data_IF_031880933377
#
_entry.id   IF_031880933377
#
_cell.length_a   1.000
_cell.length_b   1.000
_cell.length_c   1.000
_cell.angle_alpha   90.00
_cell.angle_beta   90.00
_cell.angle_gamma   90.00
#
_symmetry.space_group_name_H-M   'P 1'
#
loop_
_entity.id
_entity.type
_entity.pdbx_description
1 polymer ?
#
# COMPACT_ATOMS: atom_id res chain seq x y z
N UNK A 1 22.53 11.22 12.59
CA UNK A 1 22.72 10.24 12.59
C UNK A 1 21.21 9.70 12.73
N UNK A 2 20.33 9.26 12.06
CA UNK A 2 18.82 8.64 12.07
C UNK A 2 19.29 6.96 11.72
N UNK A 3 18.13 6.24 12.63
CA UNK A 3 18.08 4.60 12.26
C UNK A 3 18.30 4.40 10.75
N UNK A 4 18.31 4.90 9.77
CA UNK A 4 19.00 4.59 8.92
C UNK A 4 20.53 4.59 8.42
N UNK A 5 21.13 5.16 8.89
CA UNK A 5 22.59 5.03 9.86
C UNK A 5 23.72 5.40 7.75
N UNK A 6 22.53 5.76 6.89
CA UNK A 6 23.15 6.17 5.60
C UNK A 6 24.53 6.87 5.71
N UNK A 7 25.11 7.13 5.95
CA UNK A 7 26.64 8.02 6.44
C UNK A 7 27.73 6.76 7.03
N UNK A 8 27.31 5.73 6.80
CA UNK A 8 27.89 4.63 7.24
C UNK A 8 28.55 4.21 6.11
N UNK A 9 26.95 4.01 5.07
CA UNK A 9 27.46 3.21 3.89
C UNK A 9 28.32 3.63 2.83
N UNK A 10 29.23 2.87 2.12
CA UNK A 10 30.49 3.05 1.19
C UNK A 10 29.61 3.43 -0.13
N UNK A 11 29.05 4.12 -0.33
CA UNK A 11 27.97 5.07 -1.15
C UNK A 11 27.65 6.00 -1.54
N UNK A 12 28.15 6.80 -2.47
CA UNK A 12 28.98 8.67 -2.55
C UNK A 12 26.97 9.38 -2.82
N UNK A 13 27.16 10.88 -2.92
CA UNK A 13 25.88 11.24 -2.51
C UNK A 13 24.70 11.34 -3.92
N UNK A 14 26.06 11.21 -5.10
CA UNK A 14 25.15 11.17 -6.37
C UNK A 14 24.43 9.66 -6.34
N UNK A 15 25.46 8.57 -5.78
CA UNK A 15 24.61 7.19 -6.04
C UNK A 15 23.27 7.01 -5.30
N UNK A 16 23.42 7.68 -4.19
CA UNK A 16 22.33 7.80 -2.76
C UNK A 16 21.15 8.38 -3.98
N UNK A 17 21.32 9.20 -5.01
CA UNK A 17 20.38 10.54 -4.96
C UNK A 17 19.62 9.39 -6.28
N UNK A 18 20.24 8.48 -7.06
CA UNK A 18 19.63 7.84 -8.37
C UNK A 18 18.95 6.62 -7.51
N UNK A 19 19.48 5.77 -6.67
CA UNK A 19 19.06 4.48 -5.86
C UNK A 19 17.38 5.40 -5.36
N UNK A 20 17.53 6.37 -4.83
CA UNK A 20 16.26 7.79 -4.12
C UNK A 20 15.06 7.66 -4.97
N UNK A 21 15.80 8.21 -6.10
CA UNK A 21 15.07 8.58 -7.33
C UNK A 21 14.00 7.14 -8.12
N UNK A 22 15.17 6.25 -8.24
CA UNK A 22 14.65 5.01 -8.99
C UNK A 22 13.76 4.24 -7.79
N UNK A 23 13.81 4.16 -7.29
CA UNK A 23 13.33 3.32 -5.63
C UNK A 23 11.37 4.08 -5.59
N UNK A 24 11.93 5.91 -5.59
CA UNK A 24 10.68 6.34 -4.94
C UNK A 24 9.62 6.75 -6.74
N UNK A 25 10.33 6.55 -8.08
CA UNK A 25 8.90 6.32 -8.62
C UNK A 25 8.88 5.28 -8.81
N UNK A 26 9.58 4.00 -8.63
CA UNK A 26 9.02 2.49 -8.89
C UNK A 26 7.57 1.94 -7.84
N UNK A 27 8.14 2.81 -6.64
CA UNK A 27 7.00 2.28 -5.38
C UNK A 27 5.30 3.33 -6.01
N UNK A 28 6.03 4.68 -6.60
CA UNK A 28 4.79 5.47 -6.97
C UNK A 28 4.00 4.63 -8.04
N UNK A 29 4.89 4.37 -8.86
CA UNK A 29 4.19 3.13 -10.22
C UNK A 29 3.13 2.34 -9.71
N UNK A 30 3.73 1.93 -8.95
CA UNK A 30 3.09 0.07 -8.56
C UNK A 30 2.03 0.22 -7.12
N UNK A 31 1.89 1.25 -6.25
CA UNK A 31 1.47 1.69 -5.18
C UNK A 31 -0.60 2.51 -5.96
N UNK A 32 -1.06 1.48 -5.90
CA UNK A 32 -2.91 1.67 -5.95
C UNK A 32 -2.99 2.29 -4.70
N UNK A 33 -3.43 1.96 -3.62
CA UNK A 33 -4.09 2.43 -2.70
C UNK A 33 -4.08 3.43 -1.93
N UNK A 34 -2.49 4.17 -2.08
CA UNK A 34 -2.55 5.61 -1.92
C UNK A 34 -3.26 6.71 -2.48
N UNK A 35 -4.02 6.18 -4.00
CA UNK A 35 -4.50 6.66 -4.72
C UNK A 35 -5.88 6.82 -4.83
N UNK A 36 -6.52 5.79 -3.51
CA UNK A 36 -7.70 6.08 -3.31
C UNK A 36 -8.28 5.77 -1.61
N UNK A 37 -7.24 5.84 -0.66
CA UNK A 37 -7.63 6.19 0.62
C UNK A 37 -6.51 7.50 0.93
N UNK A 38 -7.27 7.75 2.16
CA UNK A 38 -6.76 8.56 2.55
C UNK A 38 -5.08 8.28 3.51
N UNK A 39 -4.27 9.31 3.77
CA UNK A 39 -3.15 9.14 3.84
C UNK A 39 -2.42 10.00 5.08
N UNK A 40 -2.24 9.54 6.31
CA UNK A 40 -1.93 10.45 7.22
C UNK A 40 -0.60 10.36 7.66
N UNK A 41 0.07 11.43 8.17
CA UNK A 41 1.53 11.40 8.42
C UNK A 41 1.98 12.61 7.08
N UNK A 42 3.69 12.08 7.70
CA UNK A 42 4.32 10.95 8.73
C UNK A 42 4.51 11.59 9.84
N UNK A 43 4.51 11.03 10.94
CA UNK A 43 4.19 11.23 12.14
C UNK A 43 5.28 10.70 12.79
N UNK A 44 6.51 10.30 12.32
CA UNK A 44 7.59 10.17 13.12
C UNK A 44 7.48 8.54 13.45
N UNK A 45 9.20 8.05 13.93
CA UNK A 45 9.37 6.57 14.43
C UNK A 45 8.87 6.17 15.57
N UNK A 46 7.98 7.12 16.49
CA UNK A 46 7.96 7.50 18.06
C UNK A 46 6.39 6.39 18.03
N UNK A 47 5.69 6.58 17.15
CA UNK A 47 4.46 6.35 17.16
C UNK A 47 4.04 4.83 16.85
N UNK A 48 3.88 4.17 17.76
CA UNK A 48 3.40 3.32 17.97
C UNK A 48 2.25 2.29 17.65
N UNK A 49 1.31 3.12 18.07
CA UNK A 49 -0.61 2.29 17.81
C UNK A 49 -1.25 3.69 17.49
N UNK A 50 -2.26 3.68 16.35
CA UNK A 50 -3.63 4.36 16.65
C UNK A 50 -4.78 4.05 17.27
N UNK A 51 -5.27 5.01 18.16
CA UNK A 51 -6.44 4.88 18.86
C UNK A 51 -7.67 4.60 18.15
N UNK A 52 -8.29 3.41 18.27
CA UNK A 52 -9.66 3.73 18.11
C UNK A 52 -11.09 4.18 18.25
N UNK A 53 -10.64 4.78 19.57
CA UNK A 53 -11.74 5.44 20.42
C UNK A 53 -12.64 4.81 21.26
N UNK A 54 -12.55 3.40 20.99
CA UNK A 54 -13.53 1.92 21.88
C UNK A 54 -12.46 1.52 23.03
N UNK A 55 -13.66 1.33 23.88
CA UNK A 55 -12.85 -0.12 25.23
C UNK A 55 -13.26 -1.52 25.00
N UNK A 56 -12.84 -1.85 25.15
CA UNK A 56 -12.96 -3.54 25.44
C UNK A 56 -12.61 -3.45 27.49
N UNK A 57 -13.94 -4.51 27.94
CA UNK A 57 -13.98 -4.84 28.60
C UNK A 57 -13.01 -5.97 29.25
N UNK A 58 -12.64 -6.00 30.72
CA UNK A 58 -11.12 -6.76 30.54
C UNK A 58 -11.12 -7.21 31.95
N UNK A 59 -11.13 -8.46 32.55
CA UNK A 59 -11.10 -8.99 33.83
C UNK A 59 -10.73 -7.88 35.15
N UNK A 60 -11.82 -7.98 36.20
CA UNK A 60 -11.51 -6.63 37.24
C UNK A 60 -10.51 -7.15 37.97
N UNK A 61 -9.68 -6.39 38.55
CA UNK A 61 -9.06 -7.03 39.62
C UNK A 61 -9.20 -7.27 40.87
N UNK A 62 -10.56 -6.77 41.10
CA UNK A 62 -11.15 -7.31 42.57
C UNK A 62 -12.26 -7.14 42.53
N UNK A 63 -12.87 -7.41 43.58
CA UNK A 63 -14.34 -7.36 43.69
C UNK A 63 -14.43 -6.06 43.82
N UNK A 64 -16.28 -5.14 43.13
CA UNK A 64 -16.28 -4.19 42.89
C UNK A 64 -15.73 -3.02 41.88
N UNK A 65 -14.64 -3.68 41.19
CA UNK A 65 -13.95 -2.99 40.23
C UNK A 65 -14.57 -3.34 38.51
N UNK A 66 -14.55 -2.10 38.12
CA UNK A 66 -14.77 -2.59 36.53
C UNK A 66 -13.70 -2.03 35.74
N UNK A 67 -13.13 -2.81 35.06
CA UNK A 67 -12.12 -2.50 34.33
C UNK A 67 -12.21 -2.77 32.92
N UNK A 68 -11.75 -1.70 32.08
CA UNK A 68 -11.91 -1.42 30.36
C UNK A 68 -10.05 -1.07 29.62
N UNK A 69 -10.65 -1.78 28.91
CA UNK A 69 -8.79 -1.45 28.40
C UNK A 69 -9.18 -0.98 26.84
N UNK A 70 -8.32 0.19 26.28
CA UNK A 70 -8.52 1.55 25.31
C UNK A 70 -7.88 0.39 24.06
N UNK A 71 -8.51 0.26 23.02
CA UNK A 71 -8.38 -0.41 22.01
C UNK A 71 -7.90 0.19 20.87
N UNK A 72 -5.97 -0.34 20.23
CA UNK A 72 -5.51 0.56 19.67
C UNK A 72 -4.66 -0.31 18.51
N UNK A 73 -4.84 0.00 17.06
CA UNK A 73 -4.13 -0.71 16.34
C UNK A 73 -2.34 -0.46 16.07
N UNK A 74 -1.46 -1.42 16.26
CA UNK A 74 -0.92 -1.39 16.30
C UNK A 74 0.18 -0.63 15.21
N UNK A 75 1.15 0.01 15.07
CA UNK A 75 1.39 0.10 13.60
C UNK A 75 2.30 -0.73 13.28
N UNK A 76 2.84 -1.37 12.19
CA UNK A 76 3.43 -2.56 11.26
C UNK A 76 5.18 -1.34 10.60
N UNK A 77 6.25 -1.96 11.21
CA UNK A 77 7.27 -2.00 10.78
C UNK A 77 7.31 -3.02 9.71
N UNK A 78 7.63 -2.91 7.74
CA UNK A 78 8.06 -3.30 7.44
C UNK A 78 9.08 -2.91 6.21
N UNK A 79 10.20 -3.96 6.07
CA UNK A 79 11.40 -3.91 5.96
C UNK A 79 11.93 -4.99 4.65
N UNK A 80 12.91 -5.18 3.65
CA UNK A 80 12.50 -5.20 2.42
C UNK A 80 14.54 -5.26 2.23
N UNK A 81 14.90 -6.06 2.68
CA UNK A 81 16.72 -5.76 2.05
C UNK A 81 16.39 -6.04 0.73
N UNK A 82 17.60 -5.22 -0.16
CA UNK A 82 18.44 -5.78 -1.19
C UNK A 82 19.85 -5.72 -1.36
N UNK A 83 21.14 -5.78 -1.86
CA UNK A 83 22.12 -6.23 -2.57
C UNK A 83 22.31 -5.42 -4.21
N UNK A 84 23.76 -4.36 -3.68
CA UNK A 84 23.91 -3.38 -4.87
C UNK A 84 25.58 -4.11 -5.04
N UNK A 85 25.50 -3.69 -6.40
CA UNK A 85 27.15 -4.02 -6.82
C UNK A 85 27.79 -2.71 -6.24
N UNK A 86 28.62 -3.08 -5.50
CA UNK A 86 29.75 -1.80 -5.10
C UNK A 86 30.46 -1.05 -6.74
N UNK A 87 30.91 -1.97 -7.43
CA UNK A 87 31.28 -1.56 -8.48
C UNK A 87 30.51 -0.39 -8.87
N UNK A 88 28.97 -1.01 -9.49
CA UNK A 88 28.16 0.15 -10.25
C UNK A 88 27.40 1.26 -9.30
N UNK A 89 27.92 1.42 -7.90
CA UNK A 89 27.95 2.37 -7.53
C UNK A 89 28.96 3.09 -8.03
N UNK A 90 30.51 2.89 -7.69
CA UNK A 90 31.42 3.71 -7.92
C UNK A 90 31.58 4.10 -9.30
N UNK A 91 30.74 3.67 -10.13
CA UNK A 91 30.71 4.02 -11.92
C UNK A 91 29.69 5.22 -11.81
N UNK A 92 28.88 6.18 -10.64
CA UNK A 92 27.86 6.74 -11.01
C UNK A 92 29.06 8.25 -10.76
N UNK A 93 29.89 8.08 -9.72
CA UNK A 93 31.03 9.24 -9.59
C UNK A 93 31.52 9.35 -10.94
N UNK A 94 31.62 8.38 -11.75
CA UNK A 94 32.49 8.21 -13.08
C UNK A 94 31.28 8.98 -14.43
N UNK A 95 30.69 8.96 -13.82
CA UNK A 95 29.52 9.71 -14.96
C UNK A 95 28.57 8.65 -15.75
N UNK A 96 28.65 7.30 -15.32
CA UNK A 96 27.53 6.23 -15.46
C UNK A 96 26.14 6.63 -15.30
N UNK A 97 25.30 6.21 -16.53
CA UNK A 97 23.75 6.46 -16.18
C UNK A 97 23.10 5.53 -16.70
N UNK A 98 23.57 3.80 -16.90
CA UNK A 98 23.44 3.13 -16.53
C UNK A 98 23.22 1.67 -15.70
N UNK A 99 24.25 1.93 -14.26
CA UNK A 99 24.66 1.72 -13.28
C UNK A 99 23.02 0.85 -12.72
N UNK A 100 22.85 -0.62 -12.51
CA UNK A 100 22.17 -1.52 -12.44
C UNK A 100 21.62 -1.52 -10.89
N UNK A 101 20.42 -0.67 -11.26
CA UNK A 101 19.60 -0.10 -9.77
C UNK A 101 18.17 -1.84 -9.80
N UNK A 102 17.94 -1.98 -10.40
CA UNK A 102 17.11 -3.72 -10.72
C UNK A 102 16.78 -3.90 -8.71
N UNK A 103 17.80 -4.34 -8.39
CA UNK A 103 17.14 -5.20 -7.39
C UNK A 103 16.85 -4.26 -6.35
N UNK A 104 16.99 -2.80 -5.86
CA UNK A 104 16.73 -1.98 -5.15
C UNK A 104 15.13 -1.26 -5.90
N UNK A 105 14.68 -1.49 -7.51
CA UNK A 105 13.39 -1.28 -7.53
C UNK A 105 12.17 -2.80 -7.30
N UNK A 106 13.03 -3.86 -7.33
CA UNK A 106 12.37 -5.22 -7.22
C UNK A 106 12.35 -5.22 -5.50
N UNK A 107 12.96 -4.37 -4.48
CA UNK A 107 12.84 -4.30 -3.19
C UNK A 107 11.38 -3.22 -2.98
N UNK A 108 11.70 -1.88 -3.96
CA UNK A 108 10.50 -0.87 -3.82
C UNK A 108 9.19 -1.52 -4.24
N UNK A 109 9.02 -2.39 -5.39
CA UNK A 109 8.40 -2.99 -6.08
C UNK A 109 7.63 -4.16 -4.74
N UNK A 110 8.49 -4.66 -3.96
CA UNK A 110 8.10 -5.79 -3.18
C UNK A 110 6.98 -4.93 -2.26
N UNK A 111 7.27 -4.06 -1.36
CA UNK A 111 7.30 -3.18 -0.55
C UNK A 111 5.66 -2.74 -0.99
N UNK A 112 5.71 -1.74 -2.38
CA UNK A 112 4.32 -1.76 -2.63
C UNK A 112 3.44 -2.21 -2.50
N UNK A 113 3.72 -3.70 -3.51
CA UNK A 113 2.17 -4.75 -3.24
C UNK A 113 2.34 -5.45 -1.75
N UNK A 114 3.12 -5.37 -0.91
CA UNK A 114 3.11 -5.77 0.28
C UNK A 114 1.95 -4.83 0.96
N UNK A 115 2.38 -3.30 1.20
CA UNK A 115 1.03 -2.36 1.14
C UNK A 115 0.08 -2.57 0.76
N UNK A 116 0.03 -2.42 -0.55
CA UNK A 116 -1.43 -3.18 -1.32
C UNK A 116 -2.46 -4.00 -0.59
N UNK A 117 -1.76 -4.81 -0.67
CA UNK A 117 -2.04 -6.46 -0.37
C UNK A 117 -2.83 -6.13 1.15
N UNK A 118 -2.23 -5.38 2.00
CA UNK A 118 -2.34 -5.07 3.80
C UNK A 118 -4.18 -4.49 3.66
N UNK A 119 -4.12 -2.92 2.38
CA UNK A 119 -5.45 -2.29 2.65
C UNK A 119 -6.18 -3.10 1.77
N UNK A 120 -6.49 -3.38 1.05
CA UNK A 120 -7.19 -4.45 0.09
C UNK A 120 -7.78 -5.64 0.77
N UNK A 121 -6.75 -6.85 1.13
CA UNK A 121 -7.11 -8.17 1.29
C UNK A 121 -7.23 -8.27 2.73
N UNK A 122 -6.09 -7.17 3.73
CA UNK A 122 -5.40 -7.35 4.92
C UNK A 122 -4.61 -7.98 5.46
N UNK A 123 -4.21 -7.89 6.84
CA UNK A 123 -2.82 -8.52 7.62
C UNK A 123 -3.18 -9.03 8.50
N UNK A 124 -4.14 -10.12 8.71
CA UNK A 124 -4.87 -11.01 10.04
C UNK A 124 -3.34 -11.02 11.19
N UNK A 125 -2.08 -11.53 10.64
CA UNK A 125 -0.93 -10.95 11.71
C UNK A 125 -0.88 -9.88 12.53
N UNK A 126 -1.12 -9.08 11.58
CA UNK A 126 -0.84 -8.03 12.24
C UNK A 126 -2.29 -7.59 12.70
N UNK A 127 -3.23 -7.48 13.06
CA UNK A 127 -4.82 -7.50 13.09
C UNK A 127 -5.59 -6.26 12.39
N UNK A 128 -4.89 -6.20 10.25
CA UNK A 128 -5.55 -5.56 9.73
C UNK A 128 -6.41 -6.31 9.05
N UNK A 129 -7.47 -5.48 8.91
CA UNK A 129 -8.63 -6.40 8.42
C UNK A 129 -8.98 -5.47 7.31
N UNK A 130 -8.77 -5.78 5.76
CA UNK A 130 -8.65 -4.94 4.49
C UNK A 130 -10.16 -4.83 4.07
N UNK A 131 -10.23 -4.21 3.23
CA UNK A 131 -11.03 -3.67 2.40
C UNK A 131 -12.28 -4.91 1.89
N UNK A 132 -11.42 -5.86 1.25
CA UNK A 132 -12.30 -7.05 1.07
C UNK A 132 -13.33 -7.89 2.08
N UNK A 133 -12.30 -7.92 3.34
CA UNK A 133 -12.41 -8.71 4.40
C UNK A 133 -13.78 -7.63 5.32
N UNK A 134 -13.56 -6.46 5.24
CA UNK A 134 -14.51 -5.36 5.90
C UNK A 134 -15.80 -5.37 5.47
N UNK A 135 -15.95 -5.12 3.92
CA UNK A 135 -17.36 -5.09 3.18
C UNK A 135 -18.21 -5.45 3.42
N UNK A 136 -19.38 -4.94 3.80
CA UNK A 136 -20.76 -4.96 4.25
C UNK A 136 -21.37 -5.08 2.87
N UNK A 137 -20.95 -4.66 1.81
CA UNK A 137 -21.38 -5.00 0.48
C UNK A 137 -21.71 -6.20 0.07
N UNK A 138 -23.01 -6.63 -0.69
CA UNK A 138 -23.09 -7.88 -1.65
C UNK A 138 -21.79 -8.01 -2.25
N UNK A 139 -20.97 -8.95 -2.28
CA UNK A 139 -19.50 -9.37 -3.07
C UNK A 139 -19.53 -9.45 -4.50
N UNK A 140 -19.33 -9.00 -5.42
CA UNK A 140 -19.71 -8.65 -6.98
C UNK A 140 -18.38 -9.31 -7.64
N UNK A 141 -18.90 -10.23 -8.79
CA UNK A 141 -17.54 -11.60 -9.35
C UNK A 141 -17.33 -10.26 -11.01
N UNK A 142 -16.15 -9.93 -10.97
CA UNK A 142 -15.98 -9.14 -12.59
C UNK A 142 -16.91 -10.06 -13.57
N UNK A 143 -17.47 -9.83 -14.39
CA UNK A 143 -17.52 -10.70 -15.91
C UNK A 143 -16.60 -11.31 -16.14
N UNK A 144 -16.34 -12.40 -17.18
CA UNK A 144 -15.31 -12.66 -18.18
C UNK A 144 -14.96 -12.00 -18.89
N UNK A 145 -16.04 -11.63 -19.75
CA UNK A 145 -16.86 -10.41 -20.72
C UNK A 145 -16.25 -9.48 -20.73
N UNK A 146 -14.78 -8.65 -21.44
CA UNK A 146 -14.76 -7.11 -20.42
C UNK A 146 -16.03 -5.88 -21.54
N UNK A 147 -16.70 -6.79 -22.16
CA UNK A 147 -17.91 -5.35 -22.84
C UNK A 147 -19.18 -5.43 -21.82
N UNK A 148 -18.90 -6.22 -20.33
CA UNK A 148 -19.72 -5.91 -19.53
C UNK A 148 -19.45 -5.59 -18.43
N UNK A 149 -17.92 -4.81 -18.38
CA UNK A 149 -17.55 -4.62 -17.19
C UNK A 149 -18.24 -3.07 -16.87
N UNK A 150 -18.72 -2.18 -17.94
CA UNK A 150 -19.67 -0.79 -17.58
C UNK A 150 -20.84 -1.41 -16.76
N UNK A 151 -21.39 -2.43 -16.95
CA UNK A 151 -22.41 -3.14 -16.50
C UNK A 151 -22.41 -3.11 -14.98
N UNK A 152 -21.76 -3.79 -14.67
CA UNK A 152 -20.52 -4.68 -13.61
C UNK A 152 -20.37 -3.35 -12.25
N UNK A 153 -19.59 -2.26 -13.23
CA UNK A 153 -19.39 -0.76 -12.27
C UNK A 153 -20.71 -0.24 -12.13
N UNK A 154 -21.61 0.42 -13.11
CA UNK A 154 -22.79 0.27 -12.60
C UNK A 154 -23.57 0.02 -11.67
N UNK A 155 -23.80 -1.08 -11.49
CA UNK A 155 -24.28 -2.15 -10.23
C UNK A 155 -23.35 -1.76 -9.20
N UNK A 156 -22.06 -1.74 -9.12
CA UNK A 156 -21.27 -1.47 -7.74
C UNK A 156 -21.68 -0.01 -7.59
N UNK A 157 -21.69 0.76 -8.63
CA UNK A 157 -21.95 2.29 -7.72
C UNK A 157 -23.64 2.22 -7.70
N UNK A 158 -24.50 1.64 -7.96
CA UNK A 158 -25.78 1.88 -7.41
C UNK A 158 -25.75 1.55 -6.19
N UNK A 159 -25.34 -0.17 -5.69
CA UNK A 159 -24.75 -0.18 -4.34
C UNK A 159 -24.55 0.48 -3.47
N UNK A 160 -23.88 1.43 -3.61
CA UNK A 160 -22.82 2.42 -2.98
C UNK A 160 -23.59 3.28 -2.60
N UNK A 161 -24.77 3.73 -3.57
CA UNK A 161 -25.39 5.17 -3.20
C UNK A 161 -26.87 4.52 -2.69
N UNK A 162 -27.19 3.57 -2.77
CA UNK A 162 -28.48 3.09 -2.26
C UNK A 162 -27.98 2.95 -1.03
N UNK A 163 -26.91 2.71 -0.06
CA UNK A 163 -26.21 2.75 1.34
C UNK A 163 -26.07 4.47 1.82
N UNK A 164 -25.80 5.05 0.96
CA UNK A 164 -25.75 6.45 1.36
C UNK A 164 -24.48 6.97 1.29
N UNK A 165 -23.54 6.09 0.17
CA UNK A 165 -22.22 6.76 0.03
C UNK A 165 -22.09 7.24 -0.77
N UNK A 166 -21.46 8.73 -0.79
CA UNK A 166 -21.09 9.73 -1.91
C UNK A 166 -20.07 9.72 -2.82
N UNK A 167 -19.78 10.15 -3.47
CA UNK A 167 -18.54 10.30 -4.62
C UNK A 167 -17.57 11.13 -4.14
N UNK A 168 -17.02 11.55 -5.06
CA UNK A 168 -16.25 10.80 -6.09
C UNK A 168 -16.37 9.24 -5.93
N UNK A 169 -16.12 8.28 -7.22
CA UNK A 169 -16.05 6.93 -6.99
C UNK A 169 -14.91 6.88 -7.83
N UNK A 170 -13.65 5.74 -6.70
CA UNK A 170 -12.83 5.28 -7.75
C UNK A 170 -12.93 3.44 -7.94
N UNK A 171 -12.59 2.96 -8.86
CA UNK A 171 -12.33 1.80 -9.57
C UNK A 171 -11.12 1.14 -9.48
N UNK A 172 -10.35 0.42 -8.63
CA UNK A 172 -9.60 -0.32 -9.09
C UNK A 172 -9.68 -1.69 -9.46
N UNK A 173 -8.73 -1.94 -10.33
CA UNK A 173 -8.86 -3.11 -11.02
C UNK A 173 -7.34 -4.25 -11.19
N UNK A 174 -7.47 -5.42 -11.17
CA UNK A 174 -6.18 -6.06 -11.44
C UNK A 174 -5.27 -5.73 -12.66
N UNK A 175 -3.88 -5.82 -12.76
CA UNK A 175 -3.49 -5.39 -13.66
C UNK A 175 -3.99 -6.13 -15.46
N UNK A 176 -3.83 -7.47 -15.56
CA UNK A 176 -4.94 -8.28 -16.36
C UNK A 176 -6.46 -7.26 -16.67
N UNK A 177 -7.19 -7.68 -15.68
CA UNK A 177 -8.14 -7.01 -16.54
C UNK A 177 -8.60 -5.20 -16.42
N UNK A 178 -7.10 -4.11 -15.79
CA UNK A 178 -7.04 -2.99 -16.69
C UNK A 178 -6.26 -3.00 -17.71
N UNK A 179 -5.31 -3.77 -18.46
CA UNK A 179 -4.42 -4.05 -19.71
C UNK A 179 -5.88 -4.16 -20.51
N UNK A 180 -7.03 -5.54 -20.31
CA UNK A 180 -8.29 -5.59 -21.45
C UNK A 180 -8.95 -4.70 -21.67
N UNK A 181 -9.47 -4.09 -20.17
CA UNK A 181 -10.42 -2.94 -20.85
C UNK A 181 -9.65 -1.65 -21.14
N UNK A 182 -8.42 -1.21 -21.34
CA UNK A 182 -7.72 -0.19 -22.08
C UNK A 182 -7.76 -0.80 -23.55
N UNK A 183 -6.66 -1.82 -23.28
CA UNK A 183 -7.38 -2.80 -25.04
C UNK A 183 -8.44 -2.45 -25.98
N UNK A 184 -9.84 -3.44 -25.20
CA UNK A 184 -11.35 -2.90 -25.88
C UNK A 184 -11.47 -1.35 -26.19
N UNK A 185 -11.02 -0.49 -25.06
CA UNK A 185 -11.32 1.09 -25.37
C UNK A 185 -10.72 1.54 -26.35
N UNK A 186 -9.88 1.00 -27.11
CA UNK A 186 -8.88 1.12 -28.55
C UNK A 186 -10.10 0.86 -29.18
N UNK A 187 -11.15 -0.28 -29.48
CA UNK A 187 -11.30 -0.36 -30.43
C UNK A 187 -13.10 -0.49 -30.60
N UNK A 188 -13.11 0.70 -29.44
CA UNK A 188 -14.76 0.96 -29.64
C UNK A 188 -15.33 2.24 -30.59
N UNK A 189 -16.11 2.08 -31.47
CA UNK A 189 -16.65 3.56 -32.33
C UNK A 189 -16.84 4.70 -31.02
#
# INVERSE_FOLDING_TARGET
MNNLHRELAPISDAAWVQIEEETSRTIKRYLAGRRVVDVHGPTGTALSAVGTGHLSMIAAPGDYITAQQREAKALVELRVPFELDRQMIDDVERGANDSDWQPAKDAARKLAFAEDRAIFEGYAAAGIVGVRQGTSNPKMSLPADVGKYPEAFAQALSQLRLVGVNGPYAILLGAEAYTELAETSDYGH
#
